data_IF_118829076354
#
_entry.id   IF_118829076354
#
_cell.length_a   1.000
_cell.length_b   1.000
_cell.length_c   1.000
_cell.angle_alpha   90.00
_cell.angle_beta   90.00
_cell.angle_gamma   90.00
#
_symmetry.space_group_name_H-M   'P 1'
#
loop_
_entity.id
_entity.type
_entity.pdbx_description
1 polymer ?
#
# COMPACT_ATOMS: atom_id res chain seq x y z
N UNK A 1 22.28 -17.23 -19.20
CA UNK A 1 21.77 -17.63 -18.07
C UNK A 1 21.08 -16.72 -17.14
N UNK A 2 21.63 -15.61 -16.90
CA UNK A 2 20.28 -14.76 -15.88
C UNK A 2 19.46 -14.44 -16.39
N UNK A 3 18.80 -14.68 -17.48
CA UNK A 3 17.85 -13.78 -18.37
C UNK A 3 16.74 -15.10 -18.21
N UNK A 4 17.36 -16.38 -18.03
CA UNK A 4 16.23 -17.72 -18.29
C UNK A 4 15.82 -17.93 -16.76
N UNK A 5 14.85 -18.13 -16.81
CA UNK A 5 14.11 -18.65 -15.50
C UNK A 5 14.88 -19.96 -14.60
N UNK A 6 15.42 -21.22 -15.46
CA UNK A 6 17.12 -21.97 -15.17
C UNK A 6 18.09 -21.21 -14.47
N UNK A 7 18.47 -20.57 -15.43
CA UNK A 7 19.56 -19.99 -15.37
C UNK A 7 19.71 -18.81 -14.08
N UNK A 8 18.78 -18.23 -14.14
CA UNK A 8 18.55 -17.08 -12.58
C UNK A 8 18.58 -18.08 -11.97
N UNK A 9 17.56 -18.78 -11.63
CA UNK A 9 17.60 -19.83 -10.14
C UNK A 9 18.93 -20.58 -9.68
N UNK A 10 19.61 -21.13 -10.80
CA UNK A 10 21.28 -21.20 -10.75
C UNK A 10 22.20 -20.09 -10.34
N UNK A 11 22.20 -19.11 -11.10
CA UNK A 11 22.93 -18.23 -10.43
C UNK A 11 22.76 -17.99 -9.16
N UNK A 12 21.46 -18.04 -8.47
CA UNK A 12 21.23 -17.06 -7.16
C UNK A 12 21.62 -18.00 -6.13
N UNK A 13 21.58 -19.74 -6.71
CA UNK A 13 21.88 -20.67 -5.61
C UNK A 13 23.83 -20.49 -5.78
N UNK A 14 24.27 -20.52 -6.82
CA UNK A 14 26.03 -19.97 -6.90
C UNK A 14 25.87 -18.99 -5.98
N UNK A 15 25.49 -18.03 -5.66
CA UNK A 15 25.86 -16.62 -5.63
C UNK A 15 25.44 -16.86 -3.96
N UNK A 16 24.44 -17.54 -3.50
CA UNK A 16 24.61 -18.12 -1.56
C UNK A 16 25.81 -18.66 -1.63
N UNK A 17 26.20 -19.68 -2.39
CA UNK A 17 27.37 -21.05 -1.85
C UNK A 17 28.89 -20.33 -2.14
N UNK A 18 29.23 -19.72 -2.93
CA UNK A 18 30.09 -18.79 -3.24
C UNK A 18 30.95 -18.17 -2.37
N UNK A 19 32.23 -17.66 -2.48
CA UNK A 19 33.31 -16.79 -1.90
C UNK A 19 33.05 -15.80 -1.81
N UNK A 20 33.45 -14.82 -0.81
CA UNK A 20 33.32 -13.25 -0.74
C UNK A 20 33.95 -12.97 -2.22
N UNK A 21 34.90 -12.87 -2.40
CA UNK A 21 35.69 -12.86 -3.51
C UNK A 21 34.96 -13.29 -5.13
N UNK A 22 34.68 -14.66 -5.27
CA UNK A 22 33.68 -14.81 -6.23
C UNK A 22 32.70 -14.25 -6.43
N UNK A 23 31.74 -13.80 -5.32
CA UNK A 23 30.63 -13.20 -5.43
C UNK A 23 30.87 -11.62 -5.86
N UNK A 24 31.81 -10.80 -5.38
CA UNK A 24 32.23 -9.66 -5.75
C UNK A 24 33.12 -9.88 -6.92
N UNK A 25 33.75 -10.50 -7.79
CA UNK A 25 33.74 -10.85 -8.75
C UNK A 25 32.48 -10.76 -9.83
N UNK A 26 31.66 -11.24 -9.48
CA UNK A 26 30.22 -11.33 -10.26
C UNK A 26 29.41 -10.73 -10.42
N UNK A 27 29.40 -9.71 -9.12
CA UNK A 27 28.69 -8.94 -8.51
C UNK A 27 29.12 -7.39 -9.98
N UNK A 28 30.81 -7.22 -9.50
CA UNK A 28 31.66 -5.87 -10.07
C UNK A 28 31.38 -6.14 -11.42
N UNK A 29 31.80 -7.26 -12.13
CA UNK A 29 32.21 -7.21 -13.34
C UNK A 29 31.28 -7.84 -14.79
N UNK A 30 30.09 -8.80 -14.00
CA UNK A 30 29.40 -8.83 -14.68
C UNK A 30 27.78 -8.42 -14.06
N UNK A 31 27.56 -8.16 -13.24
CA UNK A 31 26.42 -8.00 -13.23
C UNK A 31 26.18 -6.04 -12.82
N UNK A 32 27.09 -5.58 -12.53
CA UNK A 32 27.54 -4.20 -12.66
C UNK A 32 26.71 -3.45 -13.95
N UNK A 33 27.49 -3.80 -14.85
CA UNK A 33 27.93 -3.16 -16.08
C UNK A 33 26.56 -3.82 -17.04
N UNK A 34 25.59 -4.48 -16.33
CA UNK A 34 24.47 -4.67 -17.11
C UNK A 34 22.83 -4.93 -15.71
N UNK A 35 23.74 -3.88 -14.99
CA UNK A 35 22.57 -3.78 -14.08
C UNK A 35 20.87 -3.34 -14.39
N UNK A 36 21.11 -2.17 -15.00
CA UNK A 36 19.46 -1.56 -15.55
C UNK A 36 18.83 -2.75 -16.16
N UNK A 37 18.87 -3.11 -17.41
CA UNK A 37 18.62 -4.44 -18.22
C UNK A 37 18.40 -5.63 -17.65
N UNK A 38 19.10 -6.22 -16.64
CA UNK A 38 19.14 -6.92 -15.61
C UNK A 38 17.42 -6.96 -14.75
N UNK A 39 18.07 -5.48 -13.78
CA UNK A 39 16.65 -5.23 -13.41
C UNK A 39 15.13 -5.15 -13.77
N UNK A 40 15.37 -4.91 -14.88
CA UNK A 40 13.87 -4.49 -15.19
C UNK A 40 13.17 -6.11 -15.98
N UNK A 41 14.22 -6.84 -16.40
CA UNK A 41 13.94 -8.27 -16.49
C UNK A 41 13.88 -9.43 -15.72
N UNK A 42 12.15 -9.92 -15.61
CA UNK A 42 11.58 -10.95 -15.01
C UNK A 42 12.33 -11.94 -14.51
N UNK A 43 13.56 -12.18 -14.89
CA UNK A 43 14.00 -13.41 -14.47
C UNK A 43 15.70 -12.69 -13.72
N UNK A 44 15.83 -11.41 -14.06
CA UNK A 44 17.17 -10.89 -14.06
C UNK A 44 17.17 -10.01 -12.71
N UNK A 45 16.17 -9.48 -12.49
CA UNK A 45 15.35 -8.85 -11.18
C UNK A 45 16.15 -9.26 -10.05
N UNK A 46 15.64 -11.05 -10.25
CA UNK A 46 15.73 -11.86 -9.35
C UNK A 46 17.87 -12.28 -8.64
N UNK A 47 18.63 -12.12 -9.87
CA UNK A 47 20.17 -12.15 -9.68
C UNK A 47 20.27 -10.94 -9.35
N UNK A 48 19.95 -9.72 -9.48
CA UNK A 48 20.42 -8.38 -9.00
C UNK A 48 19.77 -8.23 -7.42
N UNK A 49 18.22 -8.96 -7.06
CA UNK A 49 17.65 -8.68 -5.99
C UNK A 49 18.95 -9.36 -4.82
N UNK A 50 19.44 -11.01 -5.09
CA UNK A 50 20.16 -11.74 -4.43
C UNK A 50 21.40 -10.78 -4.69
N UNK A 51 22.35 -10.45 -5.57
CA UNK A 51 23.43 -9.85 -5.02
C UNK A 51 23.55 -8.95 -4.16
N UNK A 52 22.38 -7.83 -4.41
CA UNK A 52 22.39 -7.28 -3.13
C UNK A 52 22.06 -7.52 -1.54
N UNK A 53 21.41 -8.95 -1.27
CA UNK A 53 21.28 -9.69 -0.69
C UNK A 53 22.05 -10.37 -0.05
N UNK A 54 23.21 -10.40 -0.40
CA UNK A 54 24.71 -11.22 -0.23
C UNK A 54 25.60 -10.74 -0.44
N UNK A 55 25.65 -9.91 -1.00
CA UNK A 55 26.93 -8.63 -1.50
C UNK A 55 27.67 -7.98 -0.22
N UNK A 56 28.90 -7.83 -0.32
CA UNK A 56 29.12 -6.62 0.78
C UNK A 56 28.31 -5.11 0.16
N UNK A 57 28.37 -4.04 0.97
CA UNK A 57 28.24 -2.98 0.92
C UNK A 57 28.83 -2.04 -0.36
N UNK A 58 29.99 -2.84 -0.17
CA UNK A 58 31.33 -2.35 -1.58
C UNK A 58 30.45 -2.24 -2.96
N UNK A 59 30.21 -4.04 -2.92
CA UNK A 59 29.77 -4.97 -4.20
C UNK A 59 28.68 -3.64 -4.50
N UNK A 60 27.94 -3.80 -3.26
CA UNK A 60 26.30 -2.93 -3.87
C UNK A 60 26.60 -1.55 -4.28
N UNK A 61 27.60 -0.82 -3.98
CA UNK A 61 27.90 0.40 -4.18
C UNK A 61 28.10 0.46 -6.00
N UNK A 62 28.28 -0.53 -6.52
CA UNK A 62 28.89 -0.63 -7.91
C UNK A 62 27.60 -0.74 -8.75
N UNK A 63 26.45 -1.87 -8.24
CA UNK A 63 24.97 -1.70 -8.59
C UNK A 63 24.11 -0.41 -8.30
N UNK A 64 24.51 0.08 -7.40
CA UNK A 64 23.94 1.57 -7.13
C UNK A 64 24.65 3.01 -8.34
N UNK A 65 25.49 2.22 -8.10
CA UNK A 65 26.36 3.24 -9.42
C UNK A 65 25.89 3.22 -11.00
N UNK A 66 25.57 1.91 -11.25
CA UNK A 66 25.18 1.86 -12.64
C UNK A 66 23.30 2.23 -12.66
N UNK A 67 22.57 2.39 -11.42
CA UNK A 67 21.04 2.23 -10.83
C UNK A 67 20.83 3.58 -11.15
N UNK A 68 21.59 4.55 -10.27
CA UNK A 68 21.49 5.98 -9.82
C UNK A 68 21.03 6.39 -10.75
N UNK A 69 21.40 6.91 -12.14
CA UNK A 69 20.82 7.77 -13.61
C UNK A 69 19.26 7.04 -13.95
N UNK A 70 18.59 5.84 -13.17
CA UNK A 70 17.72 5.27 -13.54
C UNK A 70 16.96 5.19 -12.52
N UNK A 71 16.92 5.32 -11.45
CA UNK A 71 15.89 5.22 -10.47
C UNK A 71 14.62 5.64 -10.39
N UNK A 72 13.93 6.85 -11.28
CA UNK A 72 12.47 6.94 -11.49
C UNK A 72 11.80 5.38 -12.36
N UNK A 73 13.24 5.20 -13.21
CA UNK A 73 12.47 4.45 -14.39
C UNK A 73 12.52 3.16 -14.15
N UNK A 74 13.83 2.67 -13.09
CA UNK A 74 12.81 1.61 -11.98
C UNK A 74 12.06 1.32 -11.24
N UNK A 75 11.84 2.79 -10.34
CA UNK A 75 10.20 2.70 -9.44
C UNK A 75 9.43 2.05 -10.00
N UNK A 76 9.01 3.11 -11.43
CA UNK A 76 8.11 2.45 -12.22
C UNK A 76 7.99 1.16 -12.96
N UNK A 77 8.71 0.57 -13.06
CA UNK A 77 9.05 -0.91 -13.66
C UNK A 77 8.35 -1.60 -12.81
N UNK A 78 7.86 -2.91 -13.21
CA UNK A 78 6.97 -4.27 -12.67
C UNK A 78 7.96 -5.03 -11.81
N UNK A 79 9.08 -5.20 -12.64
CA UNK A 79 10.56 -5.55 -11.93
C UNK A 79 11.51 -4.83 -11.27
N UNK A 80 12.01 -3.82 -11.49
CA UNK A 80 12.77 -2.74 -10.95
C UNK A 80 12.39 -1.91 -10.08
N UNK A 81 11.03 -2.12 -9.78
CA UNK A 81 10.93 -1.81 -8.36
C UNK A 81 11.00 -2.66 -6.92
N UNK A 82 11.44 -3.74 -7.58
CA UNK A 82 11.62 -4.86 -6.27
C UNK A 82 13.52 -4.77 -6.01
N UNK A 83 13.90 -3.98 -7.04
CA UNK A 83 15.32 -3.83 -6.82
C UNK A 83 15.52 -2.94 -5.83
N UNK A 84 14.60 -1.91 -6.37
CA UNK A 84 14.92 -0.52 -5.43
C UNK A 84 14.65 -0.80 -4.18
N UNK A 85 13.81 -1.58 -4.08
CA UNK A 85 13.19 -1.93 -2.91
C UNK A 85 14.27 -2.89 -2.03
N UNK A 86 14.86 -4.07 -2.67
CA UNK A 86 16.10 -4.81 -2.43
C UNK A 86 17.15 -3.43 -1.10
N UNK A 87 18.01 -3.01 -2.10
CA UNK A 87 18.01 -1.81 -1.60
C UNK A 87 17.79 -1.20 -0.53
N UNK A 88 16.38 -0.30 -0.48
CA UNK A 88 15.99 0.02 0.98
C UNK A 88 16.15 -1.28 2.27
N UNK A 89 15.90 -2.38 1.51
CA UNK A 89 15.86 -3.47 2.47
C UNK A 89 17.19 -4.06 3.43
N UNK A 90 18.20 -4.30 2.74
CA UNK A 90 19.26 -5.25 2.74
C UNK A 90 20.26 -3.69 3.43
N UNK A 91 20.54 -2.62 2.84
CA UNK A 91 21.75 -1.35 2.88
C UNK A 91 21.34 -0.32 4.38
N UNK A 92 22.22 0.05 4.57
CA UNK A 92 22.03 0.93 5.88
C UNK A 92 21.56 2.36 5.02
N UNK A 93 21.19 3.27 5.98
CA UNK A 93 20.29 4.44 5.36
C UNK A 93 21.16 5.62 4.21
N UNK A 94 22.47 5.42 4.35
CA UNK A 94 23.53 5.90 3.90
C UNK A 94 23.97 5.76 2.46
N UNK A 95 23.92 4.49 2.15
CA UNK A 95 23.90 3.98 1.03
C UNK A 95 22.50 3.76 -0.20
N UNK A 96 21.76 4.25 0.02
CA UNK A 96 20.01 4.88 0.00
C UNK A 96 19.87 5.70 -0.50
N UNK A 97 20.61 7.05 -0.08
CA UNK A 97 20.58 8.02 -0.60
C UNK A 97 20.23 8.49 -1.84
N UNK A 98 20.97 7.86 -2.70
CA UNK A 98 20.80 8.01 -4.17
C UNK A 98 19.28 7.32 -4.53
N UNK A 99 18.60 6.89 -4.04
CA UNK A 99 17.23 6.92 -4.61
C UNK A 99 16.29 7.74 -3.94
N UNK A 100 16.74 8.12 -2.36
CA UNK A 100 16.13 9.79 -2.17
C UNK A 100 16.19 10.82 -3.02
N UNK A 101 17.76 11.15 -3.48
CA UNK A 101 18.28 12.09 -3.99
C UNK A 101 17.75 12.04 -6.00
N UNK A 102 17.41 11.00 -6.44
CA UNK A 102 16.69 10.85 -7.54
C UNK A 102 15.40 11.43 -7.38
N UNK A 103 14.14 10.96 -6.58
CA UNK A 103 12.90 10.68 -6.31
C UNK A 103 12.71 12.72 -5.92
N UNK A 104 13.93 12.88 -5.28
CA UNK A 104 13.89 14.58 -4.91
C UNK A 104 14.52 15.89 -6.00
N UNK A 105 14.53 15.03 -7.17
CA UNK A 105 15.78 15.47 -8.23
C UNK A 105 16.97 16.54 -8.00
N UNK A 106 17.41 16.09 -6.56
CA UNK A 106 18.64 16.70 -6.50
C UNK A 106 19.20 16.58 -7.51
N UNK A 107 19.68 15.80 -8.54
CA UNK A 107 20.98 15.70 -9.38
C UNK A 107 20.65 16.37 -10.27
N UNK A 108 18.97 17.09 -11.10
CA UNK A 108 19.06 17.87 -12.11
C UNK A 108 19.72 19.35 -11.85
N UNK A 109 20.54 19.70 -11.74
CA UNK A 109 21.63 20.51 -11.50
C UNK A 109 20.81 21.94 -13.38
N UNK A 110 19.72 21.00 -13.91
CA UNK A 110 19.53 21.72 -14.88
C UNK A 110 17.68 22.05 -14.81
N UNK A 111 17.15 21.40 -13.82
CA UNK A 111 15.98 22.03 -13.42
C UNK A 111 15.60 22.76 -12.35
N UNK A 112 15.22 23.98 -12.30
CA UNK A 112 14.98 25.03 -11.71
C UNK A 112 13.40 24.57 -11.22
N UNK A 113 13.53 24.30 -9.75
CA UNK A 113 12.82 24.62 -9.12
C UNK A 113 10.78 24.47 -8.96
N UNK A 114 10.63 23.56 -10.07
CA UNK A 114 9.08 23.21 -10.21
C UNK A 114 8.67 21.74 -10.10
N UNK A 115 9.57 20.74 -10.41
CA UNK A 115 9.48 19.52 -11.04
C UNK A 115 9.93 18.25 -9.92
N UNK A 116 10.31 18.68 -8.44
CA UNK A 116 10.66 18.14 -7.62
C UNK A 116 9.52 17.22 -7.08
N UNK A 117 8.43 18.20 -6.40
CA UNK A 117 7.06 17.49 -5.83
C UNK A 117 6.66 16.22 -6.96
N UNK A 118 6.26 16.82 -8.03
CA UNK A 118 5.75 15.92 -8.97
C UNK A 118 6.24 14.63 -9.69
N UNK A 119 7.81 14.12 -9.09
CA UNK A 119 8.26 12.73 -9.04
C UNK A 119 7.49 11.65 -8.07
N UNK A 120 8.05 12.75 -6.86
CA UNK A 120 7.11 11.80 -5.68
C UNK A 120 5.62 11.75 -5.61
N UNK A 121 4.93 12.71 -6.14
CA UNK A 121 3.53 12.54 -6.10
C UNK A 121 3.31 11.61 -7.36
N UNK A 122 3.23 11.79 -8.44
CA UNK A 122 3.46 10.19 -9.57
C UNK A 122 3.98 9.04 -9.21
N UNK A 123 5.07 9.15 -8.40
CA UNK A 123 5.13 7.69 -8.01
C UNK A 123 4.19 7.49 -6.48
N UNK A 124 3.71 8.12 -6.07
CA UNK A 124 2.43 8.02 -4.81
C UNK A 124 1.20 7.37 -5.75
N UNK A 125 0.70 7.87 -6.63
CA UNK A 125 -0.49 6.66 -7.13
C UNK A 125 -0.03 5.78 -8.21
N UNK A 126 1.21 5.22 -7.86
CA UNK A 126 1.75 4.48 -9.56
C UNK A 126 1.68 3.42 -9.05
N UNK A 127 1.30 2.24 -9.39
CA UNK A 127 0.83 0.78 -8.94
C UNK A 127 1.90 0.39 -8.40
N UNK A 128 3.41 0.58 -8.76
CA UNK A 128 4.59 -0.20 -8.45
C UNK A 128 5.56 1.31 -7.46
N UNK A 129 5.72 2.23 -8.00
CA UNK A 129 6.42 3.28 -7.32
C UNK A 129 5.96 3.86 -5.79
N UNK A 130 4.37 3.57 -5.51
CA UNK A 130 4.05 3.46 -3.91
C UNK A 130 4.42 2.96 -3.35
N UNK A 131 4.93 1.48 -3.68
CA UNK A 131 6.08 0.64 -2.90
C UNK A 131 7.05 1.18 -2.38
N UNK A 132 7.71 1.74 -3.10
CA UNK A 132 9.06 2.56 -3.18
C UNK A 132 9.32 3.27 -1.79
N UNK A 133 8.35 4.16 -1.90
CA UNK A 133 8.06 5.29 -1.40
C UNK A 133 7.61 4.75 0.17
N UNK A 134 7.12 3.40 0.16
CA UNK A 134 5.77 3.14 1.51
C UNK A 134 7.47 2.21 2.20
N UNK A 135 8.38 1.81 1.51
CA UNK A 135 9.56 1.36 1.93
C UNK A 135 10.78 2.14 2.39
N UNK A 136 11.12 3.49 1.81
CA UNK A 136 11.61 4.47 2.19
C UNK A 136 10.90 4.75 3.64
N UNK A 137 9.94 5.42 3.30
CA UNK A 137 9.06 5.53 4.89
C UNK A 137 9.22 4.58 6.18
N UNK A 138 9.67 3.32 5.59
CA UNK A 138 9.37 2.48 6.61
C UNK A 138 11.22 2.13 6.99
N UNK A 139 11.96 2.35 5.97
CA UNK A 139 13.21 2.18 6.74
C UNK A 139 14.34 2.99 6.93
N UNK A 140 14.18 3.58 6.18
CA UNK A 140 15.41 5.11 6.30
C UNK A 140 15.03 6.00 7.40
N UNK A 141 16.09 6.70 7.47
CA UNK A 141 16.17 7.34 9.18
C UNK A 141 15.27 8.78 8.54
N UNK A 142 15.06 9.89 9.69
CA UNK A 142 14.35 10.71 9.51
C UNK A 142 14.79 11.74 8.48
N UNK A 143 16.13 11.49 8.42
CA UNK A 143 16.87 13.29 7.52
C UNK A 143 16.52 12.41 5.88
N UNK A 144 16.31 11.39 5.59
CA UNK A 144 15.26 10.90 4.67
C UNK A 144 14.07 10.83 3.97
N UNK A 145 13.58 10.77 5.11
CA UNK A 145 11.84 10.65 4.96
C UNK A 145 11.70 12.24 4.95
N UNK A 146 12.30 13.05 5.50
CA UNK A 146 11.51 14.26 5.38
C UNK A 146 11.49 14.82 3.91
N UNK A 147 12.81 15.19 2.99
CA UNK A 147 12.38 15.59 1.69
C UNK A 147 10.94 14.71 0.56
N UNK A 148 10.56 13.42 1.36
CA UNK A 148 9.40 12.64 0.59
C UNK A 148 8.14 12.74 1.11
N UNK A 149 8.31 13.11 2.98
CA UNK A 149 7.15 13.75 3.43
C UNK A 149 6.51 14.80 2.74
N UNK A 150 7.69 15.96 3.03
CA UNK A 150 7.60 17.17 2.56
C UNK A 150 6.97 17.36 1.03
N UNK A 151 7.36 16.78 -0.08
CA UNK A 151 6.67 16.56 -1.42
C UNK A 151 5.00 15.62 -1.21
N UNK A 152 4.92 15.11 -0.23
CA UNK A 152 3.88 14.58 -0.16
C UNK A 152 2.83 15.50 0.65
N UNK A 153 3.06 15.66 1.99
CA UNK A 153 2.10 16.40 2.30
C UNK A 153 2.53 18.56 1.93
N UNK A 154 2.99 19.08 2.08
CA UNK A 154 3.15 20.26 1.45
C UNK A 154 3.13 20.30 -0.25
N UNK A 155 3.57 18.93 -1.25
CA UNK A 155 3.44 19.55 -2.57
C UNK A 155 2.42 19.60 -3.50
N UNK A 156 1.28 19.04 -2.67
CA UNK A 156 -0.12 19.36 -3.05
C UNK A 156 -0.70 20.66 -3.19
N UNK A 157 -1.35 21.20 -4.30
CA UNK A 157 -1.49 22.38 -4.49
C UNK A 157 -2.81 22.95 -4.03
N UNK A 158 -3.88 22.13 -3.76
CA UNK A 158 -5.60 22.28 -3.13
C UNK A 158 -5.66 20.84 -2.79
N UNK A 159 -7.24 21.38 -1.97
CA UNK A 159 -7.92 20.19 -1.28
C UNK A 159 -8.69 19.29 -1.97
N UNK A 160 -8.59 19.65 -3.69
CA UNK A 160 -9.06 18.60 -4.43
C UNK A 160 -7.84 17.79 -4.44
N UNK A 161 -6.57 17.73 -4.78
CA UNK A 161 -5.50 17.34 -5.21
C UNK A 161 -5.07 16.56 -3.70
N UNK A 162 -5.02 16.82 -2.97
CA UNK A 162 -4.79 16.14 -1.31
C UNK A 162 -6.37 14.99 -0.93
N UNK A 163 -7.38 15.53 -1.91
CA UNK A 163 -8.65 14.40 -1.43
C UNK A 163 -8.15 13.03 -2.66
N UNK A 164 -7.79 13.67 -3.97
CA UNK A 164 -7.73 12.63 -4.82
C UNK A 164 -6.34 12.12 -4.49
N UNK A 165 -5.24 12.24 -3.90
CA UNK A 165 -4.40 11.48 -3.17
C UNK A 165 -4.53 10.60 -2.25
N UNK A 166 -5.94 11.31 -0.93
CA UNK A 166 -5.87 10.23 -0.19
C UNK A 166 -7.43 9.37 -0.70
N UNK A 167 -8.36 9.26 -1.89
CA UNK A 167 -8.80 8.14 -2.77
C UNK A 167 -8.43 7.48 -3.59
N UNK A 168 -6.91 8.05 -3.69
CA UNK A 168 -6.40 6.81 -5.03
C UNK A 168 -6.29 5.86 -4.06
N UNK A 169 -6.74 4.57 -5.47
CA UNK A 169 -5.71 3.45 -4.91
C UNK A 169 -4.75 2.87 -4.26
N UNK A 170 -3.67 3.85 -4.86
CA UNK A 170 -2.29 3.65 -4.32
C UNK A 170 -1.93 4.82 -3.24
N UNK A 171 -2.05 5.93 -3.78
CA UNK A 171 -1.91 7.21 -2.74
C UNK A 171 -1.94 7.03 -1.71
N UNK A 172 -3.41 6.22 -1.17
CA UNK A 172 -3.85 6.45 0.28
C UNK A 172 -2.84 5.47 1.26
N UNK A 173 -2.58 4.43 0.74
CA UNK A 173 -1.01 3.86 1.61
C UNK A 173 -0.18 4.42 1.61
N UNK A 174 0.17 5.81 0.81
CA UNK A 174 1.90 6.28 0.90
C UNK A 174 1.38 7.66 1.86
N UNK A 175 -0.07 8.16 1.88
CA UNK A 175 -0.57 8.96 3.05
C UNK A 175 -0.60 8.38 4.26
N UNK A 176 -1.21 7.06 4.69
CA UNK A 176 -1.10 6.17 5.49
C UNK A 176 0.45 5.72 6.14
N UNK A 177 1.13 6.14 5.39
CA UNK A 177 2.77 5.90 5.80
C UNK A 177 3.32 7.44 6.13
N UNK A 178 2.68 7.90 5.33
CA UNK A 178 3.66 9.80 6.25
C UNK A 178 2.55 10.08 7.54
N UNK A 179 1.49 9.44 7.83
CA UNK A 179 0.85 9.50 9.03
C UNK A 179 1.74 8.57 9.96
N UNK A 180 2.04 7.40 9.75
CA UNK A 180 2.45 6.33 10.57
C UNK A 180 4.60 6.49 10.77
N UNK A 181 4.89 6.96 10.00
CA UNK A 181 5.73 7.36 9.81
C UNK A 181 6.65 8.54 10.28
N UNK A 182 5.81 9.47 9.71
CA UNK A 182 6.07 11.35 9.62
C UNK A 182 5.83 11.60 10.69
N UNK A 183 6.09 13.28 10.96
CA UNK A 183 6.49 13.75 12.39
C UNK A 183 5.18 14.16 12.93
N UNK A 184 4.97 14.91 14.23
CA UNK A 184 3.61 15.27 14.46
C UNK A 184 2.91 16.24 13.73
N UNK A 185 4.12 17.24 12.82
CA UNK A 185 3.78 18.37 12.07
C UNK A 185 2.89 17.91 10.93
N UNK A 186 3.33 16.68 10.26
CA UNK A 186 3.06 16.23 9.02
C UNK A 186 1.53 15.53 9.29
N UNK A 187 1.09 14.44 10.60
CA UNK A 187 0.02 14.19 10.81
C UNK A 187 -1.05 15.16 11.12
N UNK A 188 -0.57 16.41 11.76
CA UNK A 188 -1.51 17.67 11.66
C UNK A 188 -2.09 18.17 10.63
N UNK A 189 -1.12 18.46 9.27
CA UNK A 189 -1.40 18.69 7.91
C UNK A 189 -2.29 17.69 7.73
N UNK A 190 -1.91 16.47 7.81
CA UNK A 190 -2.76 15.52 6.75
C UNK A 190 -4.19 15.32 7.56
N UNK A 191 -4.20 15.39 8.82
CA UNK A 191 -5.75 15.82 9.44
C UNK A 191 -6.13 16.98 9.30
N UNK A 192 -5.73 17.66 9.39
CA UNK A 192 -6.30 19.08 9.13
C UNK A 192 -6.74 19.77 7.76
N UNK A 193 -5.59 19.05 6.73
CA UNK A 193 -6.19 19.93 5.44
C UNK A 193 -6.40 18.86 4.11
N UNK A 194 -6.11 17.70 4.42
CA UNK A 194 -6.20 16.51 3.74
C UNK A 194 -7.61 15.82 4.21
N UNK A 195 -7.94 15.52 5.04
CA UNK A 195 -9.16 14.87 5.98
C UNK A 195 -10.36 16.13 6.27
N UNK A 196 -9.75 16.64 7.19
CA UNK A 196 -11.15 17.90 7.89
C UNK A 196 -11.99 17.88 6.88
N UNK A 197 -12.16 18.64 5.83
CA UNK A 197 -12.71 19.56 4.92
C UNK A 197 -13.83 18.74 4.26
N UNK A 198 -13.16 17.11 4.01
CA UNK A 198 -13.92 15.89 3.56
C UNK A 198 -14.35 15.06 4.29
N UNK A 199 -13.93 14.80 5.39
CA UNK A 199 -14.17 13.49 6.36
C UNK A 199 -15.58 12.98 6.49
N UNK A 200 -16.74 13.28 6.25
CA UNK A 200 -18.25 13.15 5.81
C UNK A 200 -17.98 11.90 5.04
N UNK A 201 -17.48 12.39 3.95
CA UNK A 201 -17.46 11.65 2.48
C UNK A 201 -16.36 10.24 2.27
N UNK A 202 -15.04 11.05 2.85
CA UNK A 202 -13.97 9.73 3.02
C UNK A 202 -14.00 9.17 3.96
N UNK A 203 -15.06 8.84 5.06
CA UNK A 203 -15.53 7.90 5.85
C UNK A 203 -16.38 6.83 4.81
N UNK A 204 -17.03 6.85 4.08
CA UNK A 204 -17.50 5.98 3.48
C UNK A 204 -17.02 5.84 2.17
N UNK A 205 -15.69 5.92 1.74
CA UNK A 205 -14.56 5.81 0.54
C UNK A 205 -14.26 4.68 1.15
N UNK A 206 -14.01 3.63 0.16
CA UNK A 206 -13.11 2.39 -0.35
C UNK A 206 -11.61 2.83 0.43
N UNK A 207 -11.44 3.55 -0.29
CA UNK A 207 -9.57 4.16 0.28
C UNK A 207 -9.27 5.25 1.33
N UNK A 208 -9.85 5.98 0.96
CA UNK A 208 -10.30 7.53 1.89
C UNK A 208 -10.56 6.71 3.95
N UNK A 209 -11.22 6.02 3.86
CA UNK A 209 -11.85 5.24 5.19
C UNK A 209 -10.36 4.89 5.52
N UNK A 210 -9.56 4.08 5.42
CA UNK A 210 -8.45 3.23 5.46
C UNK A 210 -7.39 4.89 6.05
N UNK A 211 -7.34 5.83 5.72
CA UNK A 211 -6.94 7.10 5.85
C UNK A 211 -7.48 7.84 7.11
N UNK A 212 -8.72 7.89 7.13
CA UNK A 212 -9.46 8.05 8.07
C UNK A 212 -8.86 7.33 10.02
N UNK A 213 -8.93 5.85 9.12
CA UNK A 213 -8.77 5.39 10.40
C UNK A 213 -7.42 5.02 10.64
N UNK A 214 -6.62 4.98 10.25
CA UNK A 214 -4.97 5.77 10.45
C UNK A 214 -5.03 6.95 11.29
N UNK A 215 -5.55 7.76 10.63
CA UNK A 215 -5.42 9.24 11.02
C UNK A 215 -5.72 9.42 12.59
N UNK A 216 -7.13 8.72 12.88
CA UNK A 216 -7.41 8.12 14.35
C UNK A 216 -6.67 7.36 15.23
N UNK A 217 -5.42 6.31 14.28
CA UNK A 217 -4.41 5.53 15.38
C UNK A 217 -3.52 6.65 15.41
N UNK A 218 -3.07 7.24 14.88
CA UNK A 218 -1.40 7.99 15.33
C UNK A 218 -1.74 9.44 14.98
N UNK A 219 -2.32 10.00 15.08
CA UNK A 219 -2.33 11.62 15.11
C UNK A 219 -2.51 11.92 16.27
N UNK A 220 -2.28 13.15 16.86
CA UNK A 220 -2.63 13.82 18.47
C UNK A 220 -4.16 13.77 18.50
N UNK A 221 -4.32 13.88 20.16
CA UNK A 221 -6.20 13.66 20.45
C UNK A 221 -6.87 14.68 19.67
N UNK A 222 -6.12 16.09 19.93
CA UNK A 222 -6.78 17.46 19.24
C UNK A 222 -7.03 17.07 17.78
N UNK A 223 -6.81 16.97 16.91
CA UNK A 223 -6.42 16.07 15.61
C UNK A 223 -7.81 14.84 15.08
N UNK A 224 -7.57 14.08 16.47
CA UNK A 224 -8.26 12.71 16.50
C UNK A 224 -9.94 13.86 16.54
N UNK A 225 -9.98 14.27 17.50
CA UNK A 225 -10.79 15.39 18.46
C UNK A 225 -11.67 15.89 17.01
N UNK A 226 -10.92 16.97 16.52
CA UNK A 226 -11.25 17.32 15.69
C UNK A 226 -12.05 16.74 14.21
N UNK A 227 -11.56 16.05 14.02
CA UNK A 227 -12.34 14.76 12.57
C UNK A 227 -13.71 14.19 13.10
N UNK A 228 -13.46 13.78 14.53
CA UNK A 228 -14.64 13.12 15.02
C UNK A 228 -15.74 14.35 15.32
N UNK A 229 -15.75 15.30 15.31
CA UNK A 229 -16.91 16.73 16.24
C UNK A 229 -17.74 16.73 14.94
N UNK A 230 -16.34 16.56 13.77
CA UNK A 230 -17.58 16.96 12.53
C UNK A 230 -18.33 15.93 11.77
N UNK A 231 -17.96 15.09 12.52
CA UNK A 231 -19.14 13.34 12.13
C UNK A 231 -19.96 13.14 13.13
N UNK A 232 -20.04 14.15 14.43
CA UNK A 232 -21.18 14.44 15.36
C UNK A 232 -21.93 15.38 15.40
N UNK A 233 -21.71 16.04 14.02
CA UNK A 233 -22.03 17.78 13.81
C UNK A 233 -23.68 17.38 12.80
N UNK A 234 -24.83 17.97 13.12
CA UNK A 234 -25.85 17.44 12.56
C UNK A 234 -25.96 17.72 11.08
N UNK A 235 -26.53 17.18 10.16
CA UNK A 235 -26.48 17.87 9.18
C UNK A 235 -27.87 18.02 8.62
N UNK A 236 -28.50 19.07 8.05
CA UNK A 236 -29.88 19.79 7.85
C UNK A 236 -30.29 19.69 6.14
N UNK A 237 -29.44 18.99 5.59
CA UNK A 237 -29.49 19.08 4.16
C UNK A 237 -30.87 17.56 3.83
N UNK A 238 -31.28 17.00 4.44
CA UNK A 238 -32.62 16.25 4.65
C UNK A 238 -33.30 15.85 6.10
N UNK A 239 -34.28 16.52 6.11
CA UNK A 239 -35.36 16.88 7.34
C UNK A 239 -35.79 15.50 7.31
N UNK A 240 -35.45 15.06 8.96
CA UNK A 240 -35.01 15.44 10.12
C UNK A 240 -33.43 14.72 10.19
N UNK A 241 -32.55 15.77 10.77
CA UNK A 241 -31.25 16.42 10.82
C UNK A 241 -30.51 15.36 11.58
N UNK A 242 -29.41 14.94 11.23
CA UNK A 242 -29.02 13.19 11.55
C UNK A 242 -27.70 13.45 11.20
N UNK A 243 -26.99 13.32 12.30
CA UNK A 243 -25.56 13.26 12.50
C UNK A 243 -25.02 12.15 11.06
N UNK A 244 -23.90 12.07 10.85
CA UNK A 244 -22.86 11.47 9.62
C UNK A 244 -22.67 10.33 10.03
N UNK A 245 -22.40 10.11 11.60
CA UNK A 245 -21.85 8.90 12.08
C UNK A 245 -22.90 7.64 12.10
N UNK A 246 -24.00 8.32 11.67
CA UNK A 246 -25.49 7.39 12.24
C UNK A 246 -25.90 6.54 11.19
N UNK A 247 -25.14 7.11 10.09
CA UNK A 247 -25.56 6.79 8.49
C UNK A 247 -24.17 5.57 8.24
N UNK A 248 -22.61 6.12 8.63
CA UNK A 248 -22.12 5.12 8.48
C UNK A 248 -22.09 3.67 9.30
N UNK A 249 -22.72 3.94 10.39
CA UNK A 249 -22.33 2.79 11.05
C UNK A 249 -23.20 1.01 10.28
N UNK A 250 -24.23 1.72 8.90
CA UNK A 250 -24.82 0.90 8.61
C UNK A 250 -23.87 0.74 6.88
N UNK A 251 -23.00 1.41 6.77
CA UNK A 251 -22.09 1.64 5.45
C UNK A 251 -20.79 0.26 5.31
N UNK A 252 -20.59 -0.07 4.17
CA UNK A 252 -19.59 -1.20 4.24
C UNK A 252 -18.28 -0.76 4.87
N UNK A 253 -17.87 0.46 4.60
CA UNK A 253 -16.24 1.22 5.14
C UNK A 253 -16.72 2.00 6.10
N UNK A 254 -17.59 3.11 6.10
CA UNK A 254 -17.48 4.11 7.27
C UNK A 254 -18.11 2.96 8.62
N UNK A 255 -18.40 1.68 8.72
CA UNK A 255 -18.61 0.76 10.07
C UNK A 255 -17.19 0.65 10.72
N UNK A 256 -15.97 0.80 9.99
CA UNK A 256 -14.84 0.24 10.40
C UNK A 256 -14.53 1.49 11.16
N UNK A 257 -14.88 2.96 10.84
CA UNK A 257 -14.41 4.29 11.52
C UNK A 257 -14.58 4.51 12.30
N UNK A 258 -16.56 3.70 13.06
CA UNK A 258 -16.84 3.85 13.84
C UNK A 258 -16.26 2.94 14.89
N UNK A 259 -15.98 1.71 14.48
CA UNK A 259 -15.21 1.32 15.46
C UNK A 259 -14.04 1.88 15.57
N UNK A 260 -13.33 2.04 15.06
CA UNK A 260 -11.78 2.49 15.21
C UNK A 260 -12.09 4.23 16.33
N UNK A 261 -12.92 4.78 15.98
CA UNK A 261 -13.35 5.59 17.22
C UNK A 261 -13.68 5.13 18.41
N UNK A 262 -14.65 4.39 19.06
CA UNK A 262 -14.79 3.39 20.05
C UNK A 262 -13.67 2.75 20.86
N UNK A 263 -12.46 2.65 19.94
CA UNK A 263 -11.57 1.85 20.65
C UNK A 263 -10.41 2.70 21.77
N UNK A 264 -10.54 4.14 21.54
CA UNK A 264 -9.99 4.97 22.28
C UNK A 264 -10.68 5.45 23.46
N UNK A 265 -9.82 5.72 24.91
CA UNK A 265 -10.48 6.11 26.02
C UNK A 265 -11.59 7.64 25.73
N UNK A 266 -12.53 7.09 26.73
CA UNK A 266 -13.64 7.94 26.69
C UNK A 266 -12.90 9.64 27.96
N UNK A 267 -12.27 9.10 28.38
CA UNK A 267 -11.53 10.18 29.57
C UNK A 267 -10.32 11.23 28.38
N UNK A 268 -9.48 10.60 27.65
CA UNK A 268 -8.83 11.51 26.82
C UNK A 268 -9.92 12.14 25.42
N UNK A 269 -10.88 11.33 25.17
CA UNK A 269 -11.74 11.36 24.04
C UNK A 269 -13.33 11.58 24.41
N UNK A 270 -14.16 12.32 25.00
CA UNK A 270 -15.39 12.78 25.23
C UNK A 270 -16.02 12.01 24.15
N UNK A 271 -16.12 12.40 23.21
CA UNK A 271 -16.64 12.42 21.82
C UNK A 271 -17.15 10.91 21.46
N UNK A 272 -16.01 9.79 22.12
CA UNK A 272 -16.46 8.40 22.23
C UNK A 272 -17.56 7.88 23.27
N UNK A 273 -18.04 8.29 24.54
CA UNK A 273 -19.28 8.50 24.96
C UNK A 273 -20.45 8.95 24.27
N UNK A 274 -20.45 9.50 23.31
CA UNK A 274 -21.21 10.14 22.71
C UNK A 274 -21.74 9.45 21.37
N UNK A 275 -20.91 8.80 20.47
CA UNK A 275 -20.69 7.75 19.94
C UNK A 275 -20.70 6.62 20.14
N UNK A 276 -20.78 6.33 21.41
CA UNK A 276 -21.17 5.05 22.41
C UNK A 276 -22.61 4.75 22.25
N UNK A 277 -23.26 5.55 22.92
CA UNK A 277 -24.72 6.18 23.21
C UNK A 277 -25.54 5.79 22.02
N UNK A 278 -24.97 6.72 20.76
CA UNK A 278 -25.63 6.36 19.12
C UNK A 278 -25.64 5.50 18.74
N UNK A 279 -24.61 4.32 18.99
CA UNK A 279 -24.67 3.00 18.42
C UNK A 279 -25.82 2.42 19.50
N UNK A 280 -25.75 2.34 21.00
CA UNK A 280 -26.55 1.88 21.32
C UNK A 280 -28.14 1.83 21.69
N UNK A 281 -29.02 3.26 21.24
CA UNK A 281 -30.08 3.66 20.61
C UNK A 281 -30.39 3.45 19.37
N UNK A 282 -29.39 2.85 18.76
CA UNK A 282 -29.59 2.75 17.41
C UNK A 282 -29.82 0.92 17.02
N UNK A 283 -29.42 -0.17 18.22
CA UNK A 283 -29.01 -1.32 18.16
C UNK A 283 -30.43 -1.85 17.54
N UNK A 284 -31.46 -1.74 17.32
CA UNK A 284 -32.40 -2.68 17.04
C UNK A 284 -32.59 -2.18 15.57
N UNK A 285 -32.81 -0.95 14.93
CA UNK A 285 -31.99 -0.26 13.39
C UNK A 285 -31.19 -1.38 12.86
N UNK A 286 -29.67 -1.12 13.60
CA UNK A 286 -28.54 -1.63 13.26
C UNK A 286 -28.64 -3.05 13.20
N UNK A 287 -29.30 -3.60 13.61
CA UNK A 287 -29.35 -5.06 13.48
C UNK A 287 -29.89 -5.67 12.32
N UNK A 288 -30.65 -4.89 11.54
CA UNK A 288 -31.76 -4.94 10.44
C UNK A 288 -30.56 -5.15 9.47
N UNK A 289 -29.58 -4.35 8.98
CA UNK A 289 -28.24 -3.94 8.11
C UNK A 289 -27.33 -5.38 8.35
N UNK A 290 -26.67 -5.90 7.57
CA UNK A 290 -25.76 -6.71 7.36
C UNK A 290 -24.34 -5.88 7.99
N UNK A 291 -23.99 -5.13 7.32
CA UNK A 291 -22.44 -4.41 8.35
C UNK A 291 -22.60 -3.13 9.60
N UNK A 292 -23.57 -3.16 10.02
CA UNK A 292 -24.43 -2.74 11.36
C UNK A 292 -24.36 -3.49 12.22
N UNK A 293 -24.93 -4.97 11.98
CA UNK A 293 -25.16 -6.31 12.48
C UNK A 293 -23.25 -6.41 13.28
N UNK A 294 -22.34 -6.73 12.21
CA UNK A 294 -20.98 -7.20 12.07
C UNK A 294 -20.50 -6.18 12.97
N UNK A 295 -20.46 -5.04 12.51
CA UNK A 295 -19.91 -3.89 13.65
C UNK A 295 -20.59 -3.86 15.21
N UNK A 296 -21.81 -4.41 15.58
CA UNK A 296 -21.91 -4.46 16.95
C UNK A 296 -21.64 -5.53 17.40
N UNK A 297 -21.40 -6.55 16.58
CA UNK A 297 -21.00 -8.06 16.78
C UNK A 297 -19.53 -8.17 17.69
N UNK A 298 -18.91 -7.05 16.56
CA UNK A 298 -17.38 -6.74 17.17
C UNK A 298 -17.02 -6.03 18.19
N UNK A 299 -18.14 -5.06 18.39
CA UNK A 299 -17.72 -3.58 19.16
C UNK A 299 -18.37 -4.29 20.99
N UNK A 300 -19.13 -5.71 20.83
CA UNK A 300 -19.88 -6.28 22.12
C UNK A 300 -18.72 -7.31 22.31
N UNK A 301 -17.99 -7.61 21.47
CA UNK A 301 -16.45 -9.17 21.79
C UNK A 301 -15.55 -7.95 22.77
N UNK A 302 -15.53 -7.04 21.93
CA UNK A 302 -14.07 -6.14 22.38
C UNK A 302 -14.81 -5.37 23.70
N UNK A 303 -16.01 -5.77 23.94
CA UNK A 303 -16.64 -4.68 25.57
C UNK A 303 -16.27 -3.70 25.31
N UNK A 304 -16.99 -2.55 23.87
CA UNK A 304 -16.96 -1.33 23.83
C UNK A 304 -18.19 -0.53 23.72
N UNK A 305 -18.91 -2.05 23.75
CA UNK A 305 -20.96 -1.36 23.76
C UNK A 305 -21.48 -2.30 24.67
N UNK A 306 -22.68 -1.88 25.68
CA UNK A 306 -23.08 -2.84 26.27
C UNK A 306 -24.78 -3.30 25.49
N UNK A 307 -25.00 -4.42 25.13
CA UNK A 307 -26.46 -4.16 24.49
C UNK A 307 -27.07 -5.85 24.06
N UNK A 308 -28.34 -6.14 24.05
CA UNK A 308 -28.72 -6.40 24.66
C UNK A 308 -28.36 -8.01 23.25
N UNK A 309 -28.70 -9.53 23.34
CA UNK A 309 -28.20 -10.63 22.46
C UNK A 309 -28.40 -10.41 20.70
N UNK A 310 -27.65 -10.47 20.22
CA UNK A 310 -27.74 -9.99 18.42
C UNK A 310 -28.71 -10.65 18.15
N UNK A 311 -29.13 -11.93 18.47
CA UNK A 311 -30.05 -12.79 17.41
C UNK A 311 -29.04 -13.09 16.56
N UNK A 312 -29.68 -13.78 15.32
CA UNK A 312 -29.29 -14.85 14.45
C UNK A 312 -28.72 -13.69 13.13
N UNK A 313 -27.31 -13.88 12.70
CA UNK A 313 -26.83 -12.86 11.59
C UNK A 313 -27.27 -12.76 10.18
N UNK A 314 -27.79 -11.45 9.84
CA UNK A 314 -28.08 -11.34 8.32
C UNK A 314 -27.27 -12.11 7.53
N UNK A 315 -27.93 -12.42 6.19
CA UNK A 315 -27.16 -13.34 4.83
C UNK A 315 -26.08 -12.37 4.88
N UNK A 316 -24.55 -13.06 4.03
CA UNK A 316 -23.75 -12.37 4.15
C UNK A 316 -23.56 -11.54 3.16
N UNK A 317 -24.51 -11.38 1.92
CA UNK A 317 -24.92 -11.11 0.30
C UNK A 317 -23.87 -10.03 0.67
N UNK A 318 -22.70 -9.59 -0.50
CA UNK A 318 -22.07 -8.36 -0.61
C UNK A 318 -20.60 -8.09 0.65
N UNK A 319 -20.91 -8.69 1.50
CA UNK A 319 -19.89 -9.07 2.61
C UNK A 319 -17.81 -9.32 1.35
N UNK A 320 -17.57 -8.67 1.22
CA UNK A 320 -16.09 -8.76 0.95
C UNK A 320 -15.66 -8.16 2.29
N UNK A 321 -15.23 -8.51 3.34
CA UNK A 321 -14.10 -8.24 4.46
C UNK A 321 -12.95 -7.94 3.61
N UNK A 322 -13.24 -6.49 3.88
CA UNK A 322 -11.64 -5.67 3.65
C UNK A 322 -10.41 -6.01 4.50
N UNK A 323 -9.49 -7.22 3.98
CA UNK A 323 -8.94 -8.13 5.11
C UNK A 323 -7.54 -7.25 5.55
N UNK A 324 -8.00 -6.21 6.64
CA UNK A 324 -7.00 -5.38 7.30
C UNK A 324 -6.39 -6.53 7.99
N UNK A 325 -6.29 -7.59 8.27
CA UNK A 325 -5.13 -8.50 8.96
C UNK A 325 -4.01 -9.01 7.67
N UNK A 326 -3.45 -7.85 7.24
CA UNK A 326 -2.51 -8.20 6.93
C UNK A 326 -0.94 -7.33 7.82
N UNK A 327 -0.84 -7.78 9.20
CA UNK A 327 0.32 -7.70 9.60
C UNK A 327 1.51 -7.01 8.75
N UNK A 328 2.46 -6.27 8.65
CA UNK A 328 3.28 -5.69 8.16
C UNK A 328 4.49 -7.23 8.17
N UNK A 329 4.14 -8.08 6.78
CA UNK A 329 4.55 -8.42 6.60
C UNK A 329 5.01 -8.79 4.98
N UNK A 330 6.05 -8.59 4.33
CA UNK A 330 6.29 -8.55 3.54
C UNK A 330 5.97 -9.30 2.51
N UNK A 331 4.87 -9.94 2.06
CA UNK A 331 5.09 -11.23 0.76
C UNK A 331 3.50 -11.42 0.51
N UNK A 332 2.97 -10.50 -0.23
CA UNK A 332 1.83 -11.24 -1.54
C UNK A 332 0.78 -10.63 -2.40
N UNK A 333 1.69 -10.30 -3.77
CA UNK A 333 1.49 -9.95 -4.74
C UNK A 333 2.17 -10.33 -5.63
N UNK A 334 1.92 -12.18 -5.85
CA UNK A 334 3.06 -12.47 -6.71
C UNK A 334 2.11 -13.29 -7.89
N UNK A 335 0.94 -12.70 -7.72
CA UNK A 335 -0.60 -13.03 -8.63
C UNK A 335 -0.89 -12.43 -9.88
N UNK A 336 0.15 -11.38 -11.01
CA UNK A 336 -0.19 -11.03 -12.13
C UNK A 336 1.08 -11.12 -12.79
N UNK A 337 1.48 -12.33 -12.92
CA UNK A 337 2.41 -12.88 -14.10
C UNK A 337 2.22 -14.17 -14.76
N UNK A 338 1.01 -14.90 -14.46
CA UNK A 338 0.89 -16.16 -15.18
C UNK A 338 -0.24 -16.04 -15.51
N UNK A 339 -0.56 -15.00 -16.98
CA UNK A 339 -1.64 -15.63 -18.16
C UNK A 339 -0.88 -15.13 -19.33
N UNK A 340 0.22 -15.93 -19.62
CA UNK A 340 0.62 -16.14 -20.94
C UNK A 340 1.43 -17.48 -21.15
N UNK A 341 1.41 -18.35 -20.98
CA UNK A 341 1.45 -19.65 -20.99
C UNK A 341 0.86 -21.03 -20.89
N UNK A 342 -0.32 -21.47 -22.03
CA UNK A 342 -0.57 -22.91 -21.58
C UNK A 342 -0.83 -22.85 -23.51
N UNK A 343 -0.04 -23.01 -24.14
CA UNK A 343 -0.07 -23.80 -25.29
C UNK A 343 -0.55 -25.51 -25.08
N UNK A 344 -1.85 -25.51 -25.16
CA UNK A 344 -2.27 -26.77 -25.20
C UNK A 344 -2.06 -27.57 -26.80
N UNK A 345 -0.68 -28.20 -26.68
CA UNK A 345 -0.25 -29.26 -27.22
C UNK A 345 -1.37 -30.82 -27.34
N UNK A 346 -2.68 -30.60 -27.68
CA UNK A 346 -3.33 -32.15 -27.92
C UNK A 346 -2.73 -32.88 -29.38
N UNK A 347 -1.67 -33.24 -28.99
CA UNK A 347 -1.45 -34.86 -29.99
C UNK A 347 -3.35 -35.51 -30.11
N UNK A 348 -3.30 -34.98 -31.05
CA UNK A 348 -4.72 -35.98 -31.98
C UNK A 348 -3.69 -37.12 -32.57
N UNK A 349 -3.95 -38.43 -32.07
CA UNK A 349 -3.48 -39.59 -32.76
C UNK A 349 -4.77 -39.89 -33.63
N UNK A 350 -5.25 -39.96 -34.74
CA UNK A 350 -6.03 -40.28 -35.90
C UNK A 350 -6.01 -41.99 -35.74
N UNK A 351 -6.51 -42.36 -35.38
CA UNK A 351 -6.59 -44.15 -35.70
C UNK A 351 -7.47 -44.39 -36.57
N UNK A 352 -7.11 -45.00 -38.08
CA UNK A 352 -7.78 -45.12 -39.04
C UNK A 352 -8.42 -46.55 -38.87
N UNK A 353 -9.49 -47.16 -38.60
CA UNK A 353 -9.87 -48.48 -38.98
C UNK A 353 -10.85 -48.27 -40.08
N UNK A 354 -10.49 -49.23 -41.51
CA UNK A 354 -11.21 -49.22 -42.24
C UNK A 354 -11.86 -50.56 -42.50
N UNK A 355 -13.40 -50.61 -42.93
CA UNK A 355 -14.16 -51.60 -42.90
C UNK A 355 -14.11 -52.40 -44.19
N UNK A 356 -13.77 -53.62 -44.06
CA UNK A 356 -13.84 -54.07 -45.42
C UNK A 356 -15.50 -55.08 -46.21
N UNK A 357 -15.25 -54.69 -47.41
CA UNK A 357 -16.24 -55.15 -48.60
C UNK A 357 -17.12 -55.46 -48.49
N UNK A 358 -18.03 -55.32 -49.87
CA UNK A 358 -18.71 -56.09 -50.68
C UNK A 358 -18.98 -55.36 -52.07
N UNK A 359 -18.61 -56.04 -52.80
CA UNK A 359 -18.94 -56.89 -54.07
C UNK A 359 -19.86 -56.35 -54.80
N UNK A 360 -19.53 -55.84 -56.45
CA UNK A 360 -20.63 -56.90 -57.50
C UNK A 360 -20.52 -55.52 -58.47
N UNK A 361 -20.11 -56.76 -59.62
CA UNK A 361 -20.38 -56.62 -60.74
C UNK A 361 -19.48 -55.52 -61.80
#
# INVERSE_FOLDING_TARGET
>A
MSREAKGSARVQEYMESATEEERSLIIREQLAPNVVPLSMHTHGCRVIQKAIEVGSVQDCRFLAAGTGPHVLELCADVNGNHVMQKFIECLPSEEVQFIVDALVGKDDATSKSAHTASHVLRLAVHCYGCRVLQRLLQKCDMKQKIPILDAVVYGTSDASERRMLVNDQFGNYVVQHSIQFGRPEDRHIIAHDFLLPFVGDLCSNKFGSNVVEKSLECCDIDDKRALVKVLLTPVTAGVPASCPIVSMMKDRYANYVVGRILNHDEREMPEVKVVRRLVEDNVEVLKKFTYGWYMIEKLQRAGRINVPGLGKAPPKNGLSVPNNRRRASSSAYSSYTDASFSGNTRRRRSSVTSPHVDARA
#
